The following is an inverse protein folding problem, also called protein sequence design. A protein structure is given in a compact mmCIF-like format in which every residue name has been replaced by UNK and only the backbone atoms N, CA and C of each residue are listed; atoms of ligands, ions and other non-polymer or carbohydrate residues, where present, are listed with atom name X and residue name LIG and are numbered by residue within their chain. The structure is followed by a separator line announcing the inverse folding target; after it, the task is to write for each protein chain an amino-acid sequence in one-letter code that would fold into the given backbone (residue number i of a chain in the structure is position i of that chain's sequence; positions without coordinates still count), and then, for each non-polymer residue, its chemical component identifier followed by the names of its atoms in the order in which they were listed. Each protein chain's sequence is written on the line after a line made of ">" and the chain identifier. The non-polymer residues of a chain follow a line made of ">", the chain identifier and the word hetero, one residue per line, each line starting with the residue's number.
data_IF_879548868725
#
_entry.id   IF_879548868725
#
_cell.length_a   1.000
_cell.length_b   1.000
_cell.length_c   1.000
_cell.angle_alpha   90.00
_cell.angle_beta   90.00
_cell.angle_gamma   90.00
#
_symmetry.space_group_name_H-M   'P 1'
#
loop_
_entity.id
_entity.type
_entity.pdbx_description
1 polymer ?
#
# COMPACT_ATOMS: atom_id res chain seq x y z
N UNK A 1 4.91 0.76 9.52
CA UNK A 1 4.71 2.21 9.07
C UNK A 1 5.48 2.86 8.89
N UNK A 2 5.32 3.69 7.94
CA UNK A 2 6.28 5.16 7.72
C UNK A 2 6.58 5.47 9.02
N UNK A 3 7.53 5.99 9.12
CA UNK A 3 8.23 6.88 10.61
C UNK A 3 8.07 8.33 10.21
N UNK A 4 7.42 8.80 11.14
CA UNK A 4 7.04 10.67 10.91
C UNK A 4 9.03 11.64 10.87
N UNK A 5 9.56 10.83 11.45
CA UNK A 5 11.05 11.67 12.12
C UNK A 5 11.84 11.49 10.65
N UNK A 6 11.81 10.47 9.77
CA UNK A 6 11.90 10.15 8.30
C UNK A 6 11.56 10.93 7.53
N UNK A 7 10.84 12.00 7.39
CA UNK A 7 10.23 12.84 6.26
C UNK A 7 9.98 13.84 6.86
N UNK A 8 10.68 14.76 5.67
CA UNK A 8 10.99 15.94 6.01
C UNK A 8 9.44 17.10 6.16
N UNK A 9 8.47 16.72 5.54
CA UNK A 9 7.49 17.91 5.50
C UNK A 9 6.99 18.85 4.71
N UNK A 10 6.45 19.93 4.65
CA UNK A 10 6.84 21.16 4.19
C UNK A 10 7.41 22.12 4.60
N UNK A 11 8.42 23.14 4.03
CA UNK A 11 9.15 24.05 5.08
C UNK A 11 9.16 25.38 4.89
N UNK A 12 7.98 25.22 3.74
CA UNK A 12 7.38 26.80 2.69
C UNK A 12 6.21 27.25 4.07
N UNK A 13 6.67 28.51 5.11
CA UNK A 13 6.24 29.29 5.73
C UNK A 13 4.80 29.65 5.28
N UNK A 14 4.53 29.84 3.78
CA UNK A 14 3.40 30.03 3.02
C UNK A 14 2.26 28.70 2.91
N UNK A 15 3.12 27.54 3.36
CA UNK A 15 2.16 25.91 3.56
C UNK A 15 0.68 26.22 4.20
N UNK A 16 -0.15 25.61 3.39
CA UNK A 16 -1.88 25.65 3.98
C UNK A 16 -2.07 25.12 5.30
N UNK A 17 -0.74 24.30 5.83
CA UNK A 17 -0.74 23.81 7.17
C UNK A 17 -0.14 24.96 7.70
N UNK A 18 0.60 25.51 7.65
CA UNK A 18 1.63 27.04 8.46
C UNK A 18 0.08 27.97 9.18
N UNK A 19 -0.59 28.08 7.23
CA UNK A 19 -1.89 29.17 7.49
C UNK A 19 -3.25 28.79 8.77
N UNK A 20 -3.13 26.88 8.74
CA UNK A 20 -4.04 26.93 9.68
C UNK A 20 -4.27 27.35 10.95
N UNK A 21 -3.26 27.55 11.81
CA UNK A 21 -2.59 27.63 13.33
C UNK A 21 -1.81 29.12 13.38
N UNK A 22 -1.91 29.70 11.92
CA UNK A 22 0.02 30.82 12.30
C UNK A 22 0.96 30.33 12.40
N UNK A 23 1.04 28.80 12.81
CA UNK A 23 2.70 28.31 13.23
C UNK A 23 2.86 27.51 12.30
N UNK A 24 4.34 27.92 11.65
CA UNK A 24 5.56 27.29 11.31
C UNK A 24 5.36 26.29 11.28
N UNK A 25 6.24 25.45 12.60
CA UNK A 25 6.64 24.52 13.38
C UNK A 25 5.69 23.35 13.31
N UNK A 26 4.25 23.96 13.63
CA UNK A 26 2.99 23.28 13.74
C UNK A 26 2.44 22.83 12.68
N UNK A 27 2.49 24.25 11.39
CA UNK A 27 2.28 23.52 10.39
C UNK A 27 3.47 22.45 9.76
N UNK A 28 4.38 22.40 9.74
CA UNK A 28 5.56 21.83 9.27
C UNK A 28 5.53 19.92 10.21
N UNK A 29 5.01 19.91 11.14
CA UNK A 29 4.91 18.75 11.64
C UNK A 29 3.54 18.08 11.51
N UNK A 30 2.63 18.90 11.39
CA UNK A 30 1.66 17.91 10.41
C UNK A 30 1.56 17.97 9.01
N UNK A 31 2.31 18.53 8.54
CA UNK A 31 2.74 18.34 7.16
C UNK A 31 3.54 16.85 7.08
N UNK A 32 4.31 16.58 8.16
CA UNK A 32 5.31 15.01 7.87
C UNK A 32 3.99 14.15 8.10
N UNK A 33 3.02 14.49 9.08
CA UNK A 33 1.92 13.60 9.81
C UNK A 33 1.44 12.99 8.19
N UNK A 34 0.61 13.90 7.51
CA UNK A 34 0.66 13.29 6.24
C UNK A 34 0.98 13.04 5.32
N UNK A 35 2.48 13.44 5.32
CA UNK A 35 3.40 12.69 4.38
C UNK A 35 3.77 10.99 4.62
N UNK A 36 3.84 10.90 6.08
CA UNK A 36 3.79 9.67 6.25
C UNK A 36 2.74 8.78 6.17
N UNK A 37 1.46 9.02 6.32
CA UNK A 37 0.35 8.59 6.28
C UNK A 37 0.34 8.24 4.53
N UNK A 38 0.91 9.20 3.34
CA UNK A 38 1.29 8.41 2.09
C UNK A 38 2.11 7.45 1.77
N UNK A 39 3.23 7.78 2.90
CA UNK A 39 4.16 6.67 2.47
C UNK A 39 3.77 5.85 3.26
N UNK A 40 3.37 5.30 3.93
CA UNK A 40 2.60 3.90 4.66
C UNK A 40 2.06 2.90 4.10
N UNK A 41 1.67 3.25 2.54
CA UNK A 41 1.33 2.84 1.81
C UNK A 41 2.52 1.74 0.74
N UNK A 42 3.28 2.50 0.63
CA UNK A 42 4.73 2.18 -0.13
C UNK A 42 5.44 1.32 0.76
N UNK A 43 5.21 1.48 2.35
CA UNK A 43 5.78 0.86 2.92
C UNK A 43 5.38 -0.25 3.58
N UNK A 44 4.05 -0.78 3.27
CA UNK A 44 3.47 -1.44 3.83
C UNK A 44 3.84 -2.82 2.26
N UNK A 45 3.95 -2.12 1.09
CA UNK A 45 5.07 -2.94 0.16
C UNK A 45 6.06 -3.05 0.13
N UNK A 46 6.91 -2.94 0.85
CA UNK A 46 8.38 -2.74 1.47
C UNK A 46 8.21 -4.80 2.33
N UNK A 47 6.97 -4.03 3.40
CA UNK A 47 7.09 -5.36 4.00
C UNK A 47 6.42 -6.81 4.00
N UNK A 48 5.31 -6.34 2.83
CA UNK A 48 5.40 -7.87 2.31
C UNK A 48 6.12 -7.96 1.70
N UNK A 49 6.74 -7.75 0.50
CA UNK A 49 7.72 -7.94 -0.06
C UNK A 49 9.22 -9.09 0.96
N UNK A 50 9.15 -8.32 1.98
CA UNK A 50 10.43 -8.89 2.72
C UNK A 50 9.63 -9.77 3.44
N UNK A 51 8.71 -10.44 3.53
CA UNK A 51 8.28 -11.73 3.37
C UNK A 51 7.75 -12.86 2.95
N UNK A 52 7.82 -12.40 1.75
CA UNK A 52 7.12 -13.20 0.56
C UNK A 52 8.43 -13.59 -0.48
N UNK A 53 8.12 -14.47 -0.83
CA UNK A 53 9.28 -14.97 -1.75
C UNK A 53 8.97 -14.40 -3.18
N UNK A 54 10.32 -13.80 -3.78
CA UNK A 54 10.52 -12.94 -4.45
C UNK A 54 11.40 -13.19 -5.28
N UNK A 55 11.88 -14.77 -5.57
CA UNK A 55 12.93 -15.20 -6.26
C UNK A 55 12.60 -15.45 -7.32
N UNK A 56 11.69 -15.28 -7.95
CA UNK A 56 11.19 -15.64 -9.62
C UNK A 56 10.76 -14.41 -10.42
N UNK A 57 11.47 -14.11 -11.52
CA UNK A 57 10.93 -12.74 -11.88
C UNK A 57 10.32 -12.92 -13.41
N UNK A 58 9.82 -11.63 -13.56
CA UNK A 58 8.27 -12.32 -14.55
C UNK A 58 8.82 -12.38 -15.97
N UNK A 59 10.37 -12.40 -16.17
CA UNK A 59 10.67 -13.11 -17.60
C UNK A 59 11.16 -14.62 -17.50
N UNK A 60 11.15 -15.21 -16.50
CA UNK A 60 11.20 -16.26 -16.09
C UNK A 60 9.81 -16.92 -16.43
N UNK A 61 8.57 -16.70 -15.60
CA UNK A 61 7.32 -16.77 -16.06
C UNK A 61 7.50 -16.75 -17.23
N UNK A 62 8.03 -15.71 -18.23
CA UNK A 62 7.54 -16.42 -20.07
C UNK A 62 8.09 -17.00 -20.52
N UNK A 63 9.07 -17.46 -19.54
CA UNK A 63 10.21 -18.85 -20.79
C UNK A 63 10.14 -19.77 -19.84
N UNK A 64 9.04 -20.12 -19.04
CA UNK A 64 8.82 -21.15 -19.11
C UNK A 64 9.48 -21.91 -17.94
N UNK A 65 10.15 -20.85 -16.76
CA UNK A 65 11.40 -21.57 -16.24
C UNK A 65 10.91 -21.08 -14.66
N UNK A 66 10.02 -22.11 -13.89
CA UNK A 66 9.76 -21.86 -12.56
C UNK A 66 9.51 -23.57 -12.14
N UNK A 67 9.68 -23.69 -11.28
CA UNK A 67 8.82 -24.56 -10.18
C UNK A 67 7.86 -24.52 -9.68
N UNK A 68 6.98 -25.29 -9.17
CA UNK A 68 5.82 -25.38 -8.51
C UNK A 68 6.15 -24.48 -6.70
N UNK A 69 5.35 -23.57 -6.67
CA UNK A 69 5.47 -22.83 -5.13
C UNK A 69 4.40 -21.39 -5.49
N UNK A 70 4.47 -20.04 -4.49
CA UNK A 70 4.08 -19.11 -4.61
C UNK A 70 4.96 -18.18 -5.13
N UNK A 71 4.91 -17.31 -5.76
CA UNK A 71 6.02 -16.19 -5.70
C UNK A 71 5.13 -14.55 -6.36
N UNK A 72 5.68 -13.99 -5.64
CA UNK A 72 5.33 -12.15 -5.86
C UNK A 72 6.12 -11.64 -6.52
N UNK A 73 5.70 -10.80 -7.45
CA UNK A 73 6.49 -9.83 -8.45
C UNK A 73 6.08 -8.75 -7.93
N UNK A 74 6.89 -7.47 -7.34
CA UNK A 74 6.82 -6.45 -7.18
C UNK A 74 6.41 -5.22 -8.32
N UNK A 75 5.57 -4.17 -8.23
CA UNK A 75 5.41 -3.10 -9.44
C UNK A 75 6.77 -2.61 -9.73
N UNK A 76 8.13 -2.92 -8.86
CA UNK A 76 9.44 -2.05 -9.31
C UNK A 76 10.17 -3.48 -10.18
N UNK A 77 9.66 -4.93 -9.62
CA UNK A 77 10.38 -5.73 -10.88
C UNK A 77 9.41 -5.68 -12.05
N UNK A 78 8.21 -5.57 -12.09
CA UNK A 78 7.38 -5.31 -13.20
C UNK A 78 8.06 -4.08 -14.02
N UNK A 79 8.07 -2.91 -13.62
CA UNK A 79 8.40 -2.13 -14.80
C UNK A 79 9.80 -2.12 -15.24
N UNK A 80 10.88 -3.10 -14.45
CA UNK A 80 12.25 -3.55 -15.21
C UNK A 80 11.93 -4.28 -16.45
N UNK A 81 10.91 -5.74 -16.44
CA UNK A 81 10.38 -6.31 -17.54
C UNK A 81 10.22 -6.15 -18.74
N UNK A 82 10.40 -7.20 -19.67
CA UNK A 82 9.86 -6.94 -20.76
C UNK A 82 8.34 -7.42 -21.02
N UNK A 83 7.66 -7.35 -20.00
CA UNK A 83 6.46 -7.20 -19.84
C UNK A 83 5.74 -5.67 -19.22
N UNK A 84 6.86 -4.67 -19.21
CA UNK A 84 6.12 -3.63 -18.78
C UNK A 84 4.67 -2.77 -19.87
N UNK A 85 3.90 -2.36 -19.34
CA UNK A 85 3.12 -1.56 -20.06
C UNK A 85 3.61 0.11 -20.40
N UNK A 86 3.87 0.16 -21.66
CA UNK A 86 4.25 1.43 -22.61
C UNK A 86 3.38 2.83 -21.53
N UNK A 87 1.99 2.12 -20.58
CA UNK A 87 1.10 3.40 -20.18
C UNK A 87 1.33 3.40 -18.70
N UNK A 88 2.50 3.39 -18.44
CA UNK A 88 3.00 2.94 -16.59
C UNK A 88 1.81 2.59 -15.98
N UNK A 89 0.80 1.65 -16.06
CA UNK A 89 -0.32 1.33 -15.63
C UNK A 89 -0.10 -0.05 -15.11
N UNK A 90 1.22 -0.09 -13.87
CA UNK A 90 1.36 -1.57 -13.37
C UNK A 90 0.74 -1.30 -12.18
N UNK A 91 0.02 -2.95 -11.67
CA UNK A 91 -0.61 -3.21 -10.74
C UNK A 91 0.74 -3.21 -9.06
N UNK A 92 0.55 -2.63 -8.14
CA UNK A 92 1.27 -3.03 -7.24
C UNK A 92 1.89 -4.38 -6.88
N UNK A 93 1.20 -5.17 -7.20
CA UNK A 93 1.45 -6.99 -6.75
C UNK A 93 1.19 -7.57 -7.88
N UNK A 94 2.15 -8.39 -8.53
CA UNK A 94 1.57 -9.96 -9.05
C UNK A 94 2.15 -11.44 -8.28
N UNK A 95 0.74 -12.35 -8.47
CA UNK A 95 1.36 -13.08 -7.19
C UNK A 95 1.12 -14.68 -8.31
N UNK A 96 2.14 -15.48 -8.39
CA UNK A 96 2.23 -16.21 -9.52
C UNK A 96 1.79 -17.75 -8.52
N UNK A 97 1.23 -17.98 -8.30
CA UNK A 97 0.45 -19.43 -7.69
C UNK A 97 0.24 -20.35 -8.85
N UNK A 98 1.82 -21.63 -8.47
CA UNK A 98 1.92 -22.79 -9.49
C UNK A 98 1.95 -24.05 -8.50
N UNK A 99 1.05 -24.76 -8.76
CA UNK A 99 1.13 -26.04 -8.17
C UNK A 99 0.24 -27.43 -8.87
N UNK A 100 0.68 -28.37 -9.31
CA UNK A 100 0.29 -29.50 -9.69
C UNK A 100 -0.28 -29.06 -11.33
N UNK A 101 0.32 -28.72 -11.82
CA UNK A 101 -0.31 -28.20 -13.36
C UNK A 101 -1.35 -26.82 -13.19
N UNK A 102 -2.06 -26.59 -12.45
CA UNK A 102 -2.48 -24.90 -11.96
C UNK A 102 -1.51 -24.32 -12.13
N UNK A 103 -2.31 -22.90 -12.60
CA UNK A 103 -0.97 -21.80 -12.63
C UNK A 103 -2.05 -20.82 -12.91
N UNK A 104 -2.08 -19.79 -11.68
CA UNK A 104 -2.95 -18.98 -11.89
C UNK A 104 -1.62 -17.39 -11.16
N UNK A 105 -2.42 -16.37 -11.51
CA UNK A 105 -1.74 -15.24 -11.71
C UNK A 105 -3.07 -14.22 -11.13
N UNK A 106 -2.56 -13.75 -9.60
CA UNK A 106 -3.46 -12.68 -9.10
C UNK A 106 -2.97 -11.24 -9.23
N UNK A 107 -3.48 -10.39 -10.03
CA UNK A 107 -3.13 -9.25 -10.59
C UNK A 107 -3.88 -8.28 -9.27
N UNK A 108 -3.13 -7.65 -8.43
CA UNK A 108 -3.47 -6.73 -7.07
C UNK A 108 -3.06 -5.59 -7.06
N UNK A 109 -3.97 -4.91 -6.85
CA UNK A 109 -4.07 -3.02 -6.46
C UNK A 109 -3.74 -3.04 -4.99
N UNK A 110 -2.96 -2.59 -4.42
CA UNK A 110 -2.48 -2.73 -2.78
C UNK A 110 -2.79 -1.41 -2.30
N UNK A 111 -4.17 -1.36 -1.34
CA UNK A 111 -4.39 -0.28 0.10
C UNK A 111 -4.43 -0.52 1.02
N UNK A 112 -3.60 0.34 1.45
CA UNK A 112 -3.70 0.68 3.23
C UNK A 112 -4.66 0.65 4.05
N UNK A 113 -5.58 1.53 3.39
CA UNK A 113 -7.49 1.62 3.68
C UNK A 113 -8.24 1.60 2.63
N UNK A 114 -9.24 2.24 2.93
CA UNK A 114 -10.49 1.42 2.65
C UNK A 114 -11.98 2.69 2.28
N UNK A 115 -11.76 3.86 2.57
CA UNK A 115 -12.40 5.02 1.82
C UNK A 115 -11.49 5.41 1.00
N UNK A 116 -12.49 5.31 -0.67
CA UNK A 116 -12.13 5.81 -1.71
C UNK A 116 -12.98 7.11 -2.14
N UNK A 117 -12.39 7.88 -3.29
CA UNK A 117 -12.97 8.34 -3.92
C UNK A 117 -13.23 7.47 -4.88
N UNK A 118 -14.54 8.22 -6.10
CA UNK A 118 -15.19 7.15 -6.68
C UNK A 118 -14.21 7.34 -8.12
N UNK A 119 -13.83 8.41 -8.05
CA UNK A 119 -13.32 8.77 -10.04
C UNK A 119 -11.79 8.07 -9.51
N UNK A 120 -11.34 8.33 -8.62
CA UNK A 120 -10.08 7.33 -8.63
C UNK A 120 -10.25 5.59 -8.25
N UNK A 121 -11.21 5.28 -7.75
CA UNK A 121 -11.71 3.84 -7.82
C UNK A 121 -12.12 3.14 -9.32
N UNK A 122 -12.76 4.10 -9.85
CA UNK A 122 -13.13 3.61 -11.30
C UNK A 122 -12.10 3.64 -12.57
N UNK A 123 -10.89 4.89 -12.36
CA UNK A 123 -9.92 4.41 -13.19
C UNK A 123 -9.04 3.61 -12.79
N UNK A 124 -8.70 3.25 -11.25
CA UNK A 124 -8.01 2.18 -11.19
C UNK A 124 -8.36 0.89 -11.15
N UNK A 125 -10.08 0.16 -11.50
CA UNK A 125 -10.08 -0.34 -11.80
C UNK A 125 -10.13 -0.60 -13.62
N UNK A 126 -10.25 0.22 -14.32
CA UNK A 126 -9.86 0.41 -15.92
C UNK A 126 -8.52 0.04 -15.97
N UNK A 127 -7.39 0.60 -15.61
CA UNK A 127 -6.42 -0.07 -15.54
C UNK A 127 -5.70 -1.17 -15.08
N UNK A 128 -6.89 -1.97 -14.08
CA UNK A 128 -6.20 -3.32 -13.82
C UNK A 128 -6.62 -4.22 -15.07
N UNK A 129 -7.91 -3.84 -15.51
CA UNK A 129 -8.28 -4.55 -16.66
C UNK A 129 -7.81 -4.44 -18.14
N UNK A 130 -6.72 -3.30 -18.20
CA UNK A 130 -6.19 -3.16 -19.38
C UNK A 130 -5.07 -3.91 -18.47
N UNK A 131 -4.19 -4.15 -17.76
CA UNK A 131 -2.98 -4.74 -17.48
C UNK A 131 -3.25 -5.96 -17.55
N UNK A 132 -4.55 -6.34 -17.06
CA UNK A 132 -4.96 -8.03 -16.98
C UNK A 132 -5.00 -8.61 -18.68
N UNK A 133 -5.76 -7.61 -19.32
CA UNK A 133 -5.73 -8.32 -20.56
C UNK A 133 -4.66 -8.13 -21.38
N UNK A 134 -3.62 -7.81 -20.95
CA UNK A 134 -2.01 -7.49 -21.68
C UNK A 134 -1.26 -8.25 -21.03
N UNK A 135 -1.65 -8.80 -19.92
CA UNK A 135 -1.00 -10.10 -19.58
C UNK A 135 -0.97 -11.49 -19.83
N UNK A 136 -2.76 -11.52 -19.47
CA UNK A 136 -3.53 -12.34 -19.83
C UNK A 136 -2.79 -13.24 -21.23
N UNK A 137 -2.87 -13.08 -22.33
CA UNK A 137 -2.47 -13.00 -23.73
C UNK A 137 -0.87 -12.99 -24.16
N UNK A 138 -0.19 -13.52 -22.87
CA UNK A 138 1.59 -13.40 -22.81
C UNK A 138 1.87 -14.79 -21.88
N UNK A 139 1.37 -15.08 -20.77
CA UNK A 139 1.47 -16.08 -19.86
C UNK A 139 0.09 -16.75 -20.02
N UNK A 140 0.38 -18.46 -20.14
CA UNK A 140 0.03 -19.35 -20.04
C UNK A 140 -0.72 -19.91 -18.55
N UNK A 141 -1.63 -18.85 -17.70
CA UNK A 141 -1.80 -18.38 -16.67
C UNK A 141 -3.22 -18.12 -16.66
N UNK A 142 -4.35 -18.68 -15.90
CA UNK A 142 -5.26 -18.22 -15.52
C UNK A 142 -5.25 -16.72 -14.68
N UNK A 143 -5.94 -15.58 -14.99
CA UNK A 143 -6.03 -14.71 -14.17
C UNK A 143 -7.13 -14.22 -12.96
N UNK A 144 -6.58 -12.94 -12.01
CA UNK A 144 -7.51 -12.53 -11.75
C UNK A 144 -7.34 -11.41 -10.85
N UNK A 145 -8.14 -9.91 -10.82
CA UNK A 145 -8.05 -8.59 -10.47
C UNK A 145 -8.60 -8.43 -9.16
N UNK A 146 -7.52 -8.18 -8.47
CA UNK A 146 -8.14 -7.72 -6.53
C UNK A 146 -7.73 -6.49 -6.20
N UNK A 147 -8.22 -5.90 -5.46
CA UNK A 147 -8.16 -5.06 -4.82
C UNK A 147 -8.48 -4.83 -3.37
N UNK A 148 -6.76 -5.06 -2.82
CA UNK A 148 -6.72 -5.56 -1.40
C UNK A 148 -6.71 -4.34 -0.76
N UNK A 149 -7.77 -4.33 0.55
CA UNK A 149 -7.87 -3.35 1.96
C UNK A 149 -6.73 -3.95 2.71
N UNK A 150 -5.81 -3.98 2.94
CA UNK A 150 -4.80 -4.78 3.75
C UNK A 150 -5.38 -4.52 5.54
N UNK A 151 -5.39 -3.55 5.99
CA UNK A 151 -6.45 -3.16 7.33
C UNK A 151 -8.02 -3.38 7.35
N UNK A 152 -8.72 -4.34 6.27
CA UNK A 152 -9.89 -3.83 6.32
C UNK A 152 -9.93 -5.71 6.35
N UNK A 153 -11.05 -6.14 6.93
CA UNK A 153 -11.40 -7.47 7.55
C UNK A 153 -12.50 -7.86 7.07
N UNK A 154 -13.09 -7.03 5.82
CA UNK A 154 -14.22 -7.94 5.04
C UNK A 154 -14.47 -7.14 3.63
N UNK A 155 -14.68 -7.87 2.85
CA UNK A 155 -14.77 -7.52 1.32
C UNK A 155 -15.92 -7.06 1.35
N UNK A 156 -16.99 -6.81 1.90
CA UNK A 156 -18.02 -5.87 1.90
C UNK A 156 -18.19 -4.95 2.02
N UNK A 157 -17.29 -4.05 3.58
CA UNK A 157 -16.72 -3.25 3.63
C UNK A 157 -15.31 -2.49 2.79
N UNK A 158 -14.70 -3.69 1.97
CA UNK A 158 -14.21 -2.90 0.81
C UNK A 158 -14.75 -2.40 -0.38
N UNK A 159 -16.18 -3.62 -1.02
CA UNK A 159 -16.79 -2.87 -1.83
C UNK A 159 -17.16 -1.48 -1.50
N UNK A 160 -17.95 -1.65 -0.06
CA UNK A 160 -18.68 -0.11 0.64
C UNK A 160 -17.99 1.19 0.40
N UNK A 161 -16.38 1.01 0.31
CA UNK A 161 -15.80 1.96 0.59
C UNK A 161 -15.56 2.13 -0.82
N UNK A 162 -15.47 1.30 -1.62
CA UNK A 162 -15.34 1.80 -3.01
C UNK A 162 -16.40 2.21 -3.83
N UNK A 163 -17.86 2.11 -3.24
CA UNK A 163 -19.21 2.46 -3.79
C UNK A 163 -19.18 1.70 -4.48
N UNK A 164 -19.35 0.52 -4.57
CA UNK A 164 -19.96 -0.80 -5.85
C UNK A 164 -19.39 -0.64 -6.42
N UNK A 165 -18.23 0.16 -6.93
CA UNK A 165 -17.13 0.03 -8.20
C UNK A 165 -16.65 -1.58 -8.35
N UNK A 166 -16.22 -2.25 -7.21
CA UNK A 166 -15.78 -3.46 -7.81
C UNK A 166 -16.66 -4.45 -7.20
N UNK A 167 -16.64 -5.82 -6.64
CA UNK A 167 -17.54 -6.78 -7.37
C UNK A 167 -17.16 -7.06 -5.37
N UNK A 168 -17.29 -8.04 -4.90
CA UNK A 168 -17.09 -9.46 -3.91
C UNK A 168 -15.83 -10.21 -4.13
N UNK A 169 -16.09 -10.43 -5.72
CA UNK A 169 -14.52 -11.16 -5.38
C UNK A 169 -13.58 -10.73 -6.40
N UNK A 170 -14.00 -9.37 -6.89
CA UNK A 170 -12.41 -8.12 -7.01
C UNK A 170 -12.23 -7.92 -5.77
N UNK A 171 -12.73 -8.00 -4.21
CA UNK A 171 -11.92 -7.61 -3.05
C UNK A 171 -11.36 -8.68 -2.48
N UNK A 172 -10.38 -8.16 -1.53
CA UNK A 172 -9.54 -9.01 -0.88
C UNK A 172 -9.28 -8.60 0.40
N UNK A 173 -9.42 -9.04 1.35
CA UNK A 173 -8.90 -8.23 2.95
C UNK A 173 -7.22 -9.01 2.94
N UNK A 174 -6.56 -8.14 3.72
CA UNK A 174 -5.08 -8.20 4.23
C UNK A 174 -4.75 -9.73 4.78
N UNK A 175 -5.57 -10.02 5.70
CA UNK A 175 -5.39 -11.85 5.84
C UNK A 175 -5.44 -12.93 4.94
N UNK A 176 -6.48 -12.01 3.54
CA UNK A 176 -6.59 -13.21 2.26
C UNK A 176 -5.49 -13.24 1.45
N UNK A 177 -5.17 -12.03 1.57
CA UNK A 177 -3.60 -11.69 0.71
C UNK A 177 -2.36 -12.41 1.10
N UNK A 178 -2.24 -12.57 2.81
CA UNK A 178 -1.04 -12.86 3.34
C UNK A 178 -1.62 -14.54 2.75
N UNK A 179 -2.50 -14.94 2.86
CA UNK A 179 -2.67 -16.56 3.18
C UNK A 179 -2.70 -17.27 1.88
N UNK A 180 -2.56 -16.32 0.33
CA UNK A 180 -2.34 -16.43 -1.00
C UNK A 180 -1.32 -16.77 -0.81
N UNK A 181 -0.30 -15.65 0.12
CA UNK A 181 1.02 -15.24 -0.29
C UNK A 181 1.94 -16.39 0.41
N UNK A 182 1.10 -17.01 1.83
CA UNK A 182 1.77 -17.91 2.61
C UNK A 182 2.77 -17.12 3.41
N UNK A 183 2.33 -16.04 4.22
CA UNK A 183 3.12 -15.23 4.72
C UNK A 183 2.00 -14.93 6.37
N UNK A 184 2.90 -14.63 7.66
CA UNK A 184 2.48 -14.09 8.51
C UNK A 184 1.90 -12.76 8.64
N UNK A 185 0.05 -13.01 8.68
CA UNK A 185 -0.41 -11.48 8.58
C UNK A 185 0.03 -10.75 10.35
N UNK A 186 -0.01 -11.40 11.38
CA UNK A 186 0.33 -10.88 12.75
C UNK A 186 1.38 -10.29 12.42
N UNK A 187 2.38 -11.16 12.13
CA UNK A 187 4.29 -10.24 12.24
C UNK A 187 3.74 -9.22 11.71
N UNK A 188 3.27 -9.08 10.09
CA UNK A 188 3.18 -7.92 9.58
C UNK A 188 2.34 -6.60 10.43
N UNK A 189 1.09 -7.00 11.20
CA UNK A 189 1.01 -6.27 12.20
C UNK A 189 1.54 -5.66 13.30
N UNK A 190 2.62 -6.36 13.82
CA UNK A 190 3.11 -6.78 14.81
C UNK A 190 4.01 -5.66 14.71
N UNK A 191 4.94 -5.64 13.76
CA UNK A 191 6.09 -4.36 13.07
C UNK A 191 5.48 -3.17 13.15
N UNK A 192 4.00 -3.00 12.55
CA UNK A 192 3.21 -1.93 12.18
C UNK A 192 3.16 -0.89 13.22
N UNK A 193 3.08 -2.28 14.39
CA UNK A 193 1.80 -1.54 15.80
C UNK A 193 3.47 -0.45 16.43
N UNK A 194 4.62 -1.47 16.43
CA UNK A 194 5.41 -0.90 16.93
C UNK A 194 5.85 0.18 15.99
N UNK A 195 5.92 0.31 15.10
CA UNK A 195 6.14 1.54 13.91
C UNK A 195 5.40 2.92 14.53
N UNK A 196 3.79 2.30 14.81
CA UNK A 196 2.80 3.58 15.07
C UNK A 196 3.06 3.93 16.59
N UNK A 197 3.71 3.22 17.58
CA UNK A 197 4.18 3.65 19.12
C UNK A 197 5.41 4.79 18.49
N UNK A 198 6.44 4.29 17.53
CA UNK A 198 7.47 5.33 17.50
C UNK A 198 7.13 6.59 17.30
N UNK A 199 6.10 6.66 15.88
CA UNK A 199 5.31 8.09 15.40
C UNK A 199 4.78 8.51 16.54
N UNK A 200 3.60 8.11 17.49
CA UNK A 200 3.31 8.83 18.30
C UNK A 200 4.36 9.16 19.75
N UNK A 201 4.83 8.36 20.08
CA UNK A 201 6.33 9.11 20.77
C UNK A 201 7.11 10.64 20.47
N UNK A 202 7.30 10.36 19.07
CA UNK A 202 8.39 11.43 17.86
C UNK A 202 6.82 12.52 17.57
N UNK A 203 5.61 12.31 17.65
CA UNK A 203 4.72 13.23 17.20
C UNK A 203 4.63 14.17 18.79
N UNK A 204 4.07 13.24 19.91
CA UNK A 204 4.26 14.13 21.15
C UNK A 204 5.27 14.88 21.32
N UNK A 205 6.36 14.20 21.40
CA UNK A 205 7.41 15.23 22.08
C UNK A 205 8.20 16.19 20.72
N UNK A 206 7.56 16.54 19.58
CA UNK A 206 7.46 17.30 18.88
C UNK A 206 6.79 18.53 19.09
N UNK A 207 5.47 18.26 19.56
CA UNK A 207 4.12 18.81 19.47
C UNK A 207 4.42 19.91 20.70
N UNK A 208 4.96 18.83 21.95
CA UNK A 208 4.63 19.40 23.29
C UNK A 208 6.20 20.77 23.26
N UNK A 209 7.10 20.42 22.51
CA UNK A 209 8.34 21.45 22.10
C UNK A 209 7.99 22.50 21.45
N UNK A 210 7.07 22.95 20.72
CA UNK A 210 6.70 24.11 20.46
C UNK A 210 6.45 24.90 21.12
N UNK A 211 6.31 26.26 21.35
CA UNK A 211 6.14 27.34 22.29
C UNK A 211 4.97 27.76 22.18
N UNK A 212 4.42 27.74 21.70
CA UNK A 212 2.66 28.42 21.59
C UNK A 212 2.11 27.20 21.95
N UNK A 213 2.39 25.66 21.55
CA UNK A 213 1.41 24.58 22.30
C UNK A 213 2.09 24.30 23.70
N UNK A 214 2.95 24.42 23.92
CA UNK A 214 3.38 24.39 25.08
C UNK A 214 2.93 25.49 26.18
N UNK A 215 2.80 27.05 25.71
CA UNK A 215 2.48 27.57 27.20
C UNK A 215 0.71 27.73 27.22
N UNK A 216 0.14 27.20 26.30
CA UNK A 216 -1.13 27.08 26.13
C UNK A 216 -1.38 25.79 27.01
N UNK A 217 -0.65 24.76 26.79
CA UNK A 217 -0.64 23.47 27.96
C UNK A 217 -1.02 23.79 29.32
N UNK A 218 0.43 24.47 29.54
CA UNK A 218 0.77 24.95 31.09
C UNK A 218 -0.77 26.37 31.56
N UNK A 219 -1.12 26.93 30.11
CA UNK A 219 -2.06 27.51 30.79
C UNK A 219 -3.68 26.93 31.11
N UNK A 220 -3.91 25.71 31.16
CA UNK A 220 -4.82 24.73 30.90
C UNK A 220 -4.89 23.41 31.60
N UNK A 221 -3.48 22.82 31.86
CA UNK A 221 -3.10 21.91 33.16
C UNK A 221 -2.95 22.65 34.38
N UNK A 222 -2.86 23.37 34.36
CA UNK A 222 -2.90 24.26 35.83
C UNK A 222 -5.01 24.60 36.42
#
# INVERSE_FOLDING_TARGET
>A
MALIEKLKGRMDANSGYSRVFGNQQLGSLVSRVHATSISAGNELEKIISSFANTSLLLDDILNENFSDGVYLITKKAVKKSKLKLFSNLEPDLLIFEIKNKRRHCYIVELKDGDNFDTKKSSGEKENMKKFESHISNKIQFTTSIHFCCFNQDSRHLIVNGFKGRISEDDALTGKELCQILKIDYDKILTLRKKDQRENFEYFINNIISIPQVKDYLKDKLV
#
